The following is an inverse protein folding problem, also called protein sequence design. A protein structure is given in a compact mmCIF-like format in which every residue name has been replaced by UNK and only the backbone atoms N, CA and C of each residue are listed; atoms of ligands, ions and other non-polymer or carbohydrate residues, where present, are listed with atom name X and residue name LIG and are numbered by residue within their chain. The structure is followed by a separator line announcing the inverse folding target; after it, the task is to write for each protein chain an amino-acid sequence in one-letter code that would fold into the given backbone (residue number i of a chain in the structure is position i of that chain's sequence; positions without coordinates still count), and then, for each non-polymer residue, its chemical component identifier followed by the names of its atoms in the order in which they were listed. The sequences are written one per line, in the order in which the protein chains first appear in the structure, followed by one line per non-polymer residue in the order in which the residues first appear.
data_IF_608190714870
#
_entry.id   IF_608190714870
#
_cell.length_a   1.000
_cell.length_b   1.000
_cell.length_c   1.000
_cell.angle_alpha   90.00
_cell.angle_beta   90.00
_cell.angle_gamma   90.00
#
_symmetry.space_group_name_H-M   'P 1'
#
loop_
_entity.id
_entity.type
_entity.pdbx_description
1 polymer ?
#
# COMPACT_ATOMS: atom_id res chain seq x y z
N UNK A 1 -0.83 -15.58 -29.10
CA UNK A 1 0.23 -14.90 -29.47
C UNK A 1 0.47 -13.77 -29.17
N UNK A 2 1.03 -13.59 -28.53
CA UNK A 2 1.45 -12.29 -27.53
C UNK A 2 2.52 -11.44 -28.56
N UNK A 3 2.99 -11.63 -29.56
CA UNK A 3 4.22 -10.90 -30.15
C UNK A 3 4.79 -9.90 -30.68
N UNK A 4 3.57 -8.50 -30.79
CA UNK A 4 3.60 -7.61 -30.28
C UNK A 4 2.94 -6.34 -29.94
N UNK A 5 2.41 -7.16 -28.65
CA UNK A 5 1.88 -5.49 -27.56
C UNK A 5 2.82 -4.54 -27.64
N UNK A 6 2.58 -3.34 -28.21
CA UNK A 6 3.06 -2.23 -27.67
C UNK A 6 3.67 -1.97 -26.48
N UNK A 7 4.97 -1.70 -25.84
CA UNK A 7 4.71 -1.56 -24.67
C UNK A 7 5.69 -0.49 -24.60
N UNK A 8 5.51 0.58 -23.82
CA UNK A 8 5.94 1.66 -23.08
C UNK A 8 6.71 1.80 -21.49
N UNK A 9 7.90 1.89 -21.17
CA UNK A 9 8.44 1.47 -20.02
C UNK A 9 8.45 2.81 -19.58
N UNK A 10 8.16 3.40 -17.80
CA UNK A 10 8.34 4.35 -17.28
C UNK A 10 9.15 4.06 -15.98
N UNK A 11 10.92 4.08 -15.86
CA UNK A 11 11.10 3.79 -14.76
C UNK A 11 11.67 5.50 -13.93
N UNK A 12 11.14 6.47 -14.66
CA UNK A 12 10.91 7.51 -13.36
C UNK A 12 12.42 8.01 -13.10
N UNK A 13 12.48 8.37 -11.74
CA UNK A 13 14.06 8.82 -11.43
C UNK A 13 15.12 7.47 -10.86
N UNK A 14 14.12 6.58 -11.69
CA UNK A 14 15.40 5.29 -11.05
C UNK A 14 15.81 4.58 -12.37
N UNK A 15 16.71 5.30 -13.13
CA UNK A 15 17.27 4.82 -14.43
C UNK A 15 17.85 3.44 -13.97
N UNK A 16 18.45 3.27 -12.42
CA UNK A 16 19.38 2.57 -12.86
C UNK A 16 19.06 0.88 -12.48
N UNK A 17 17.72 1.52 -11.68
CA UNK A 17 16.86 0.06 -10.68
C UNK A 17 16.79 -1.22 -11.85
N UNK A 18 17.69 -2.06 -11.08
CA UNK A 18 17.28 -2.79 -11.87
C UNK A 18 16.18 -4.29 -11.22
N UNK A 19 15.19 -4.67 -12.20
CA UNK A 19 14.12 -5.40 -11.84
C UNK A 19 14.22 -6.44 -12.75
N UNK A 20 13.37 -7.70 -12.23
CA UNK A 20 12.95 -8.84 -13.15
C UNK A 20 12.46 -8.36 -14.53
N UNK A 21 12.52 -7.17 -14.52
CA UNK A 21 11.72 -7.13 -16.17
C UNK A 21 12.72 -6.85 -17.25
N UNK A 22 13.82 -6.62 -17.19
CA UNK A 22 15.16 -7.15 -17.72
C UNK A 22 15.09 -8.45 -17.97
N UNK A 23 14.56 -9.53 -17.25
CA UNK A 23 15.37 -10.65 -17.54
C UNK A 23 14.01 -11.43 -18.76
N UNK A 24 14.46 -11.67 -19.91
CA UNK A 24 13.47 -11.76 -21.09
C UNK A 24 12.45 -13.13 -20.48
N UNK A 25 12.89 -13.91 -19.58
CA UNK A 25 12.02 -15.20 -19.62
C UNK A 25 11.27 -14.69 -18.23
N UNK A 26 11.23 -14.10 -17.40
CA UNK A 26 10.62 -13.67 -16.97
C UNK A 26 9.31 -12.74 -16.77
N UNK A 27 9.91 -11.61 -18.15
CA UNK A 27 8.96 -10.85 -18.81
C UNK A 27 8.15 -11.61 -19.80
N UNK A 28 8.68 -12.23 -20.40
CA UNK A 28 7.45 -13.36 -21.29
C UNK A 28 6.52 -13.85 -20.37
N UNK A 29 7.15 -14.29 -19.08
CA UNK A 29 6.35 -15.49 -18.31
C UNK A 29 5.02 -14.37 -17.30
N UNK A 30 5.32 -13.04 -17.31
CA UNK A 30 4.49 -11.89 -16.29
C UNK A 30 3.47 -11.49 -17.41
N UNK A 31 3.84 -11.66 -18.69
CA UNK A 31 3.23 -10.76 -20.13
C UNK A 31 2.36 -12.31 -20.38
N UNK A 32 2.37 -13.33 -20.86
CA UNK A 32 1.95 -14.66 -20.46
C UNK A 32 0.83 -14.78 -19.07
N UNK A 33 1.10 -14.90 -18.49
CA UNK A 33 0.18 -14.98 -17.08
C UNK A 33 -0.90 -14.03 -16.95
N UNK A 34 -0.25 -12.56 -17.24
CA UNK A 34 -1.79 -11.45 -17.69
C UNK A 34 -2.74 -11.69 -18.51
N UNK A 35 -1.98 -12.29 -19.58
CA UNK A 35 -3.05 -12.40 -20.65
C UNK A 35 -3.98 -13.55 -20.71
N UNK A 36 -3.49 -14.64 -19.73
CA UNK A 36 -3.90 -15.69 -19.35
C UNK A 36 -5.08 -15.78 -18.32
N UNK A 37 -4.95 -14.55 -16.96
CA UNK A 37 -5.89 -14.09 -16.16
C UNK A 37 -6.68 -13.69 -16.94
N UNK A 38 -6.78 -12.68 -17.69
CA UNK A 38 -7.53 -11.89 -18.57
C UNK A 38 -9.03 -13.08 -19.10
N UNK A 39 -8.15 -13.61 -20.08
CA UNK A 39 -8.61 -14.36 -21.33
C UNK A 39 -9.41 -15.46 -20.03
N UNK A 40 -9.43 -15.57 -18.92
CA UNK A 40 -10.50 -16.31 -17.87
C UNK A 40 -11.30 -16.21 -17.40
N UNK A 41 -11.50 -14.45 -17.90
CA UNK A 41 -12.18 -14.09 -17.37
C UNK A 41 -13.53 -13.00 -18.42
N UNK A 42 -12.65 -13.60 -19.96
CA UNK A 42 -13.55 -12.85 -20.65
C UNK A 42 -13.00 -11.85 -21.56
N UNK A 43 -11.94 -11.52 -20.96
CA UNK A 43 -11.56 -9.92 -20.89
C UNK A 43 -10.34 -9.51 -22.05
N UNK A 44 -10.53 -8.70 -22.96
CA UNK A 44 -9.60 -8.37 -24.36
C UNK A 44 -8.66 -7.57 -23.81
N UNK A 45 -7.55 -7.52 -23.91
CA UNK A 45 -6.69 -6.53 -23.90
C UNK A 45 -6.03 -5.76 -25.12
N UNK A 46 -6.44 -4.57 -24.64
CA UNK A 46 -6.38 -3.05 -26.06
C UNK A 46 -4.92 -2.36 -25.88
N UNK A 47 -4.74 -1.92 -26.88
CA UNK A 47 -3.77 -0.83 -27.40
C UNK A 47 -2.37 -1.29 -26.49
N UNK A 48 -1.79 -0.32 -26.19
CA UNK A 48 -0.20 -0.01 -25.82
C UNK A 48 -0.50 -0.51 -24.26
N UNK A 49 0.33 -1.56 -23.59
CA UNK A 49 0.95 -1.90 -22.71
C UNK A 49 1.54 -0.80 -21.74
N UNK A 50 1.46 0.26 -20.71
CA UNK A 50 2.45 0.76 -19.80
C UNK A 50 2.87 0.26 -18.67
N UNK A 51 4.22 0.24 -18.72
CA UNK A 51 4.77 -0.55 -17.51
C UNK A 51 5.64 0.51 -16.83
N UNK A 52 5.51 0.55 -15.52
CA UNK A 52 6.58 1.22 -14.39
C UNK A 52 7.36 0.28 -13.57
N UNK A 53 8.44 0.54 -13.88
CA UNK A 53 9.35 -0.16 -13.35
C UNK A 53 10.19 0.65 -11.55
N UNK A 54 10.08 -0.10 -10.36
CA UNK A 54 10.56 1.10 -9.68
C UNK A 54 11.10 -0.05 -8.72
N UNK A 55 12.36 0.88 -7.60
CA UNK A 55 13.29 -0.89 -7.01
C UNK A 55 12.41 -2.04 -6.22
N UNK A 56 10.81 -1.22 -6.06
CA UNK A 56 10.11 -2.27 -5.23
C UNK A 56 8.97 -2.43 -5.69
N UNK A 57 8.82 -2.37 -7.01
CA UNK A 57 7.59 -3.11 -8.00
C UNK A 57 7.85 -3.33 -9.53
N UNK A 58 7.29 -3.84 -10.31
CA UNK A 58 6.79 -3.93 -11.46
C UNK A 58 5.26 -3.95 -11.14
N UNK A 59 4.89 -2.47 -12.31
CA UNK A 59 3.64 -2.80 -12.59
C UNK A 59 3.66 -2.57 -14.17
N UNK A 60 2.26 -3.21 -14.43
CA UNK A 60 2.05 -3.15 -15.89
C UNK A 60 0.56 -2.78 -15.60
N UNK A 61 -0.04 -1.28 -16.49
CA UNK A 61 -1.68 -1.35 -16.97
C UNK A 61 -1.62 -1.84 -18.47
N UNK A 62 -3.27 -2.20 -18.24
CA UNK A 62 -3.09 -3.41 -19.31
C UNK A 62 -4.72 -2.75 -19.45
N UNK A 63 -4.75 -2.05 -20.66
CA UNK A 63 -6.16 -1.44 -21.52
C UNK A 63 -6.90 -2.49 -21.56
N UNK A 64 -8.24 -2.66 -21.62
CA UNK A 64 -8.96 -3.64 -21.91
C UNK A 64 -10.14 -3.07 -22.23
N UNK A 65 -10.71 -3.56 -23.50
CA UNK A 65 -11.71 -3.33 -24.07
C UNK A 65 -13.15 -3.10 -23.87
N UNK A 66 -13.86 -1.94 -23.97
CA UNK A 66 -15.03 -1.64 -23.37
C UNK A 66 -15.04 -1.31 -21.41
N UNK A 67 -14.03 -1.39 -20.91
CA UNK A 67 -14.06 -1.02 -19.69
C UNK A 67 -12.33 0.02 -19.52
N UNK A 68 -12.43 -0.04 -17.79
CA UNK A 68 -11.28 0.57 -17.50
C UNK A 68 -10.21 -0.25 -17.77
N UNK A 69 -8.93 -0.03 -17.42
CA UNK A 69 -7.84 -0.76 -17.46
C UNK A 69 -7.66 -1.65 -16.27
N UNK A 70 -6.86 -2.89 -16.47
CA UNK A 70 -6.47 -3.49 -15.31
C UNK A 70 -5.44 -3.01 -15.11
N UNK A 71 -4.50 -3.51 -13.88
CA UNK A 71 -3.37 -3.65 -13.52
C UNK A 71 -2.47 -4.98 -13.11
N UNK A 72 -1.10 -5.10 -13.72
CA UNK A 72 -1.08 -6.00 -13.16
C UNK A 72 0.50 -5.51 -12.23
N UNK A 73 0.75 -6.51 -11.16
CA UNK A 73 1.23 -5.58 -9.87
C UNK A 73 2.46 -7.21 -9.80
N UNK A 74 3.72 -7.05 -9.70
CA UNK A 74 4.66 -7.98 -9.13
C UNK A 74 5.65 -7.34 -7.93
N UNK A 75 5.50 -7.90 -7.16
CA UNK A 75 5.86 -7.68 -5.25
C UNK A 75 7.33 -8.25 -5.25
N UNK A 76 8.52 -7.38 -4.88
CA UNK A 76 9.44 -8.45 -4.43
C UNK A 76 9.32 -9.60 -3.77
N UNK A 77 10.59 -10.36 -3.22
CA UNK A 77 9.84 -11.41 -2.53
C UNK A 77 9.54 -11.14 -0.95
N UNK A 78 10.10 -10.04 -0.66
CA UNK A 78 9.76 -9.12 0.92
C UNK A 78 8.18 -9.25 0.97
N UNK A 79 7.88 -8.45 -0.28
CA UNK A 79 6.21 -8.18 -0.50
C UNK A 79 5.17 -9.38 -0.83
N UNK A 80 5.98 -10.55 -0.69
CA UNK A 80 5.08 -11.41 -2.04
C UNK A 80 3.82 -11.70 -1.10
N UNK A 81 3.56 -11.60 -0.25
CA UNK A 81 2.49 -11.98 0.55
C UNK A 81 1.08 -10.73 -0.20
N UNK A 82 1.65 -9.76 -0.75
CA UNK A 82 0.27 -8.60 -1.07
C UNK A 82 -0.69 -9.41 -1.83
N UNK A 83 -0.01 -10.03 -2.95
CA UNK A 83 -1.58 -10.61 -3.63
C UNK A 83 -2.59 -11.60 -2.79
N UNK A 84 -2.06 -12.15 -1.95
CA UNK A 84 -2.85 -12.90 -0.95
C UNK A 84 -3.31 -12.30 -0.15
N UNK A 85 -3.06 -11.27 0.53
CA UNK A 85 -3.22 -10.35 1.75
C UNK A 85 -4.31 -9.25 0.73
N UNK A 86 -4.06 -8.82 -0.47
CA UNK A 86 -5.38 -7.96 -0.84
C UNK A 86 -6.63 -9.15 -1.05
N UNK A 87 -6.30 -10.44 -1.53
CA UNK A 87 -7.48 -11.16 -2.13
C UNK A 87 -7.74 -11.48 -0.60
N UNK A 88 -7.33 -11.91 0.58
CA UNK A 88 -8.25 -12.05 1.91
C UNK A 88 -8.79 -10.66 2.14
N UNK A 89 -8.39 -9.87 2.09
CA UNK A 89 -8.83 -8.29 2.80
C UNK A 89 -10.32 -7.99 1.54
N UNK A 90 -10.15 -8.13 0.59
CA UNK A 90 -11.06 -8.62 0.01
C UNK A 90 -12.43 -8.78 0.10
N UNK A 91 -12.28 -10.02 0.74
CA UNK A 91 -13.37 -11.19 1.39
C UNK A 91 -13.52 -10.67 2.78
N UNK A 92 -13.17 -10.05 3.71
CA UNK A 92 -12.99 -9.76 5.14
C UNK A 92 -13.90 -8.20 5.38
N UNK A 93 -13.26 -7.35 4.69
CA UNK A 93 -13.89 -5.81 4.53
C UNK A 93 -14.30 -5.96 2.56
N UNK A 94 -15.12 -6.34 2.37
CA UNK A 94 -15.58 -5.53 0.73
C UNK A 94 -15.99 -4.82 0.85
N UNK A 95 -15.16 -3.58 -0.46
CA UNK A 95 -15.55 -2.53 -0.72
C UNK A 95 -14.77 -1.66 -0.72
N UNK A 96 -13.81 -2.08 0.51
CA UNK A 96 -12.58 -1.49 1.38
C UNK A 96 -11.35 -1.27 0.83
N UNK A 97 -11.28 -2.65 -0.08
CA UNK A 97 -9.75 -3.24 -0.93
C UNK A 97 -10.32 -3.17 -2.18
N UNK A 98 -9.22 -3.28 -2.89
CA UNK A 98 -9.09 -4.00 -4.83
C UNK A 98 -9.69 -4.90 -4.32
N UNK A 99 -10.97 -5.69 -5.06
CA UNK A 99 -10.65 -6.93 -5.16
C UNK A 99 -10.09 -7.43 -6.59
N UNK A 100 -9.09 -8.36 -6.21
CA UNK A 100 -7.94 -9.07 -7.09
C UNK A 100 -8.70 -9.80 -8.40
N UNK A 101 -8.79 -9.68 -9.65
CA UNK A 101 -9.15 -10.44 -11.06
C UNK A 101 -8.16 -11.82 -10.77
N UNK A 102 -7.40 -12.06 -10.59
CA UNK A 102 -6.45 -12.85 -10.35
C UNK A 102 -4.81 -13.16 -9.57
N UNK A 103 -4.11 -13.59 -8.52
CA UNK A 103 -3.25 -13.98 -7.92
C UNK A 103 -2.38 -15.17 -8.21
N UNK A 104 -1.34 -14.92 -8.48
CA UNK A 104 -0.62 -15.92 -7.70
C UNK A 104 0.79 -15.50 -6.85
N UNK A 105 -0.05 -16.14 -5.20
CA UNK A 105 0.74 -15.86 -4.15
C UNK A 105 2.68 -16.47 -4.52
N UNK A 106 2.62 -17.37 -4.99
CA UNK A 106 4.09 -18.18 -5.35
C UNK A 106 5.25 -17.17 -6.07
N UNK A 107 4.38 -16.35 -7.36
CA UNK A 107 5.52 -15.45 -7.88
C UNK A 107 5.33 -13.61 -7.08
N UNK A 108 4.20 -13.80 -6.53
CA UNK A 108 4.01 -12.21 -5.57
C UNK A 108 3.14 -11.81 -6.77
N UNK A 109 2.98 -12.12 -7.60
CA UNK A 109 1.82 -11.09 -8.60
C UNK A 109 0.53 -11.17 -8.73
N UNK A 110 0.06 -10.04 -8.61
CA UNK A 110 -1.23 -9.84 -8.71
C UNK A 110 -2.51 -9.48 -9.99
N UNK A 111 -3.25 -9.23 -10.18
CA UNK A 111 -3.92 -8.94 -11.39
C UNK A 111 -5.22 -7.82 -10.98
N UNK A 112 -4.91 -6.69 -10.55
CA UNK A 112 -6.07 -5.87 -10.29
C UNK A 112 -7.04 -5.26 -11.08
N UNK A 113 -8.34 -4.80 -10.93
CA UNK A 113 -8.91 -4.03 -11.42
C UNK A 113 -8.49 -1.98 -11.20
N UNK A 114 -8.46 -1.23 -11.81
CA UNK A 114 -8.59 0.27 -11.57
C UNK A 114 -9.75 0.23 -10.48
N UNK A 115 -8.98 1.50 -9.61
CA UNK A 115 -9.98 1.83 -8.47
C UNK A 115 -10.27 3.28 -8.65
N UNK A 116 -10.33 3.84 -9.76
CA UNK A 116 -11.25 4.85 -9.94
C UNK A 116 -9.39 6.33 -9.80
N UNK A 117 -10.09 7.59 -9.28
CA UNK A 117 -8.65 8.41 -9.09
C UNK A 117 -8.66 8.33 -7.58
N UNK A 118 -7.15 8.40 -7.66
CA UNK A 118 -6.58 8.11 -6.23
C UNK A 118 -6.83 9.85 -5.50
N UNK A 119 -6.85 9.75 -4.53
CA UNK A 119 -7.29 10.51 -3.33
C UNK A 119 -6.61 12.10 -3.72
N UNK A 120 -4.92 11.35 -4.05
CA UNK A 120 -4.46 12.85 -3.92
C UNK A 120 -4.95 13.71 -4.76
N UNK A 121 -5.30 13.03 -6.17
CA UNK A 121 -5.63 14.14 -7.41
C UNK A 121 -7.35 14.39 -7.11
N UNK A 122 -7.85 13.89 -6.02
CA UNK A 122 -8.93 14.61 -5.71
C UNK A 122 -8.48 15.48 -4.93
N UNK A 123 -7.47 15.67 -3.90
CA UNK A 123 -7.18 16.77 -3.39
C UNK A 123 -7.12 17.80 -3.98
N UNK A 124 -5.88 17.61 -4.85
CA UNK A 124 -5.24 18.63 -5.83
C UNK A 124 -6.04 19.46 -6.62
N UNK A 125 -7.63 19.00 -6.51
CA UNK A 125 -8.54 20.02 -7.55
C UNK A 125 -9.09 21.22 -6.39
N UNK A 126 -8.71 20.81 -5.04
CA UNK A 126 -9.08 21.77 -4.05
C UNK A 126 -10.31 22.46 -3.43
N UNK A 127 -11.23 21.42 -3.84
CA UNK A 127 -12.40 21.24 -3.51
C UNK A 127 -12.84 20.51 -2.45
N UNK A 128 -11.98 20.07 -1.43
CA UNK A 128 -11.88 19.37 0.25
C UNK A 128 -11.87 19.73 0.87
N UNK A 129 -12.81 19.75 1.91
CA UNK A 129 -12.52 20.33 3.03
C UNK A 129 -11.61 19.35 4.48
N UNK A 130 -10.92 20.17 5.42
CA UNK A 130 -10.74 18.97 6.65
C UNK A 130 -11.46 17.62 7.13
N UNK A 131 -12.51 17.76 7.01
CA UNK A 131 -13.53 16.57 7.27
C UNK A 131 -13.08 15.09 6.45
N UNK A 132 -12.68 15.57 4.62
CA UNK A 132 -12.49 14.56 4.15
C UNK A 132 -10.83 13.42 4.93
N UNK A 133 -10.49 14.17 5.10
CA UNK A 133 -9.58 13.08 5.93
C UNK A 133 -9.71 12.76 7.50
N UNK A 134 -10.45 12.88 8.12
CA UNK A 134 -11.33 12.60 9.21
C UNK A 134 -12.08 11.43 8.72
N UNK A 135 -13.18 11.54 8.13
CA UNK A 135 -13.48 10.31 7.31
C UNK A 135 -12.86 9.44 6.31
N UNK A 136 -11.55 10.00 6.24
CA UNK A 136 -10.61 8.72 5.57
C UNK A 136 -10.32 7.56 6.72
N UNK A 137 -9.70 8.14 8.21
CA UNK A 137 -9.10 7.63 9.17
C UNK A 137 -9.75 6.96 9.91
N UNK A 138 -11.29 7.70 10.14
CA UNK A 138 -12.33 6.52 10.90
C UNK A 138 -12.63 5.75 9.82
N UNK A 139 -13.08 5.66 8.28
CA UNK A 139 -13.12 4.08 7.59
C UNK A 139 -11.95 3.29 7.66
N UNK A 140 -10.41 3.73 7.89
CA UNK A 140 -9.56 2.59 8.14
C UNK A 140 -9.67 2.44 9.35
N UNK A 141 -9.79 3.00 10.16
CA UNK A 141 -9.86 2.72 12.01
C UNK A 141 -10.96 1.20 12.33
N UNK A 142 -12.05 1.69 11.17
CA UNK A 142 -13.40 0.73 10.94
C UNK A 142 -12.66 -0.71 10.49
N UNK A 143 -11.97 -0.45 9.61
CA UNK A 143 -11.29 -1.71 8.65
C UNK A 143 -10.38 -2.21 9.53
N UNK A 144 -9.58 -1.60 10.38
CA UNK A 144 -8.62 -1.86 11.17
C UNK A 144 -9.28 -3.50 12.30
N UNK A 145 -10.38 -2.13 13.05
CA UNK A 145 -10.88 -3.04 14.06
C UNK A 145 -11.68 -4.16 13.45
N UNK A 146 -12.43 -4.45 12.26
CA UNK A 146 -12.71 -5.46 11.78
C UNK A 146 -12.42 -6.28 11.30
N UNK A 147 -10.65 -6.22 11.13
CA UNK A 147 -9.69 -7.33 10.56
C UNK A 147 -8.91 -7.79 12.02
N UNK A 148 -9.45 -7.08 12.92
CA UNK A 148 -8.58 -7.71 14.32
C UNK A 148 -8.98 -9.26 14.46
N UNK A 149 -9.81 -9.70 14.64
CA UNK A 149 -10.09 -11.13 14.30
C UNK A 149 -9.20 -12.09 13.31
N UNK A 150 -8.88 -11.47 12.12
CA UNK A 150 -8.06 -12.19 11.07
C UNK A 150 -6.33 -12.29 11.59
N UNK A 151 -6.03 -11.55 12.44
CA UNK A 151 -4.36 -11.21 12.76
C UNK A 151 -3.80 -12.30 12.54
N UNK A 152 -4.43 -13.44 13.08
CA UNK A 152 -3.86 -14.65 13.14
C UNK A 152 -3.30 -15.52 11.69
N UNK A 153 -4.80 -15.38 10.77
CA UNK A 153 -4.45 -15.52 9.15
C UNK A 153 -3.95 -14.34 8.27
N UNK A 154 -4.04 -13.49 8.74
CA UNK A 154 -2.82 -12.16 8.03
C UNK A 154 -1.39 -12.62 8.45
N UNK A 155 -0.87 -12.61 9.45
CA UNK A 155 0.21 -13.43 9.75
C UNK A 155 0.72 -14.60 9.00
N UNK A 156 -0.60 -15.42 9.23
CA UNK A 156 0.08 -16.90 8.59
C UNK A 156 -0.03 -16.41 6.76
N UNK A 157 -0.08 -15.39 6.24
CA UNK A 157 -0.21 -15.14 4.86
C UNK A 157 1.62 -14.54 4.34
N UNK A 158 2.31 -14.27 5.49
CA UNK A 158 3.18 -13.81 5.53
C UNK A 158 3.73 -12.39 5.81
N UNK A 159 2.64 -12.09 6.07
CA UNK A 159 2.59 -10.19 6.63
C UNK A 159 3.44 -10.35 7.77
N UNK A 160 4.69 -9.47 7.91
CA UNK A 160 5.89 -9.28 8.59
C UNK A 160 4.26 -8.84 10.66
N UNK A 161 5.12 -9.47 11.56
CA UNK A 161 4.41 -9.11 13.11
C UNK A 161 5.47 -8.05 13.82
N UNK A 162 5.89 -6.52 14.03
CA UNK A 162 5.97 -5.90 14.48
C UNK A 162 5.37 -5.12 15.72
N UNK A 163 5.48 -6.02 17.03
CA UNK A 163 4.62 -5.62 18.09
C UNK A 163 5.28 -4.38 18.55
N UNK A 164 4.59 -3.78 19.32
CA UNK A 164 5.60 -2.33 19.99
C UNK A 164 6.44 -2.72 20.77
N UNK A 165 6.72 -3.63 21.52
CA UNK A 165 8.09 -4.48 22.26
C UNK A 165 8.87 -4.17 21.18
N UNK A 166 8.97 -4.65 20.17
CA UNK A 166 10.38 -4.86 19.10
C UNK A 166 10.83 -3.73 18.56
N UNK A 167 9.71 -2.48 18.68
CA UNK A 167 9.90 -0.85 17.99
C UNK A 167 11.36 -0.47 18.75
N UNK A 168 12.16 -0.52 19.79
CA UNK A 168 13.25 -0.12 20.12
C UNK A 168 14.16 -0.72 19.34
N UNK A 169 14.38 -2.16 19.05
CA UNK A 169 15.43 -2.89 18.24
C UNK A 169 14.89 -2.68 16.76
N UNK A 170 14.06 -2.54 16.60
CA UNK A 170 13.86 -1.72 14.95
C UNK A 170 14.49 -0.65 14.73
N UNK A 171 14.08 0.19 15.67
CA UNK A 171 15.12 1.48 15.81
C UNK A 171 16.36 1.55 15.50
N UNK A 172 17.08 0.26 16.55
CA UNK A 172 18.48 0.74 16.94
C UNK A 172 18.74 0.14 15.23
N UNK A 173 18.33 -0.55 14.63
CA UNK A 173 19.03 -1.11 13.36
C UNK A 173 18.94 0.02 12.08
N UNK A 174 18.31 0.98 12.74
CA UNK A 174 18.09 2.36 10.91
C UNK A 174 19.58 2.51 10.88
N UNK A 175 19.69 2.50 9.74
CA UNK A 175 21.01 3.18 9.17
C UNK A 175 20.60 4.63 8.81
N UNK A 176 21.15 5.12 9.73
CA UNK A 176 20.67 7.07 9.93
C UNK A 176 22.30 7.54 8.81
N UNK A 177 23.32 6.87 8.25
CA UNK A 177 24.31 7.34 7.50
C UNK A 177 23.74 8.50 6.46
N UNK A 178 22.53 7.99 5.88
CA UNK A 178 22.30 8.84 4.50
C UNK A 178 21.65 10.10 5.26
N UNK A 179 20.97 10.36 6.57
CA UNK A 179 20.18 11.53 6.82
C UNK A 179 21.39 12.68 6.80
N UNK A 180 21.04 14.18 6.88
CA UNK A 180 21.66 15.27 7.22
C UNK A 180 22.05 14.74 8.92
N UNK A 181 22.62 15.83 9.25
CA UNK A 181 23.46 15.96 10.43
C UNK A 181 22.44 16.11 12.15
N UNK A 182 21.89 16.80 11.14
CA UNK A 182 20.46 17.68 11.95
C UNK A 182 18.92 16.34 12.57
N UNK A 183 19.07 15.77 11.26
CA UNK A 183 18.38 14.64 11.58
C UNK A 183 18.85 13.37 12.12
N UNK A 184 20.20 12.89 12.18
CA UNK A 184 20.52 12.35 12.99
C UNK A 184 20.39 12.46 14.19
N UNK A 185 20.77 13.63 14.62
CA UNK A 185 20.75 14.47 15.87
C UNK A 185 19.53 13.75 16.97
N UNK A 186 18.31 14.20 16.11
CA UNK A 186 17.20 14.14 16.34
C UNK A 186 16.76 12.74 16.77
N UNK A 187 17.09 11.58 15.67
CA UNK A 187 16.71 10.39 15.85
C UNK A 187 17.33 9.88 17.36
N UNK A 188 18.95 10.10 17.52
CA UNK A 188 20.07 9.95 18.86
C UNK A 188 18.92 10.50 20.25
N UNK A 189 18.48 11.72 20.02
CA UNK A 189 17.70 12.14 21.39
C UNK A 189 16.14 11.25 21.27
N UNK A 190 15.42 10.57 20.12
CA UNK A 190 14.40 10.21 20.64
C UNK A 190 14.76 8.55 21.15
N UNK A 191 15.69 8.02 20.55
CA UNK A 191 16.57 6.75 21.07
C UNK A 191 16.44 5.93 22.38
N UNK A 192 16.66 7.08 23.63
CA UNK A 192 16.47 6.96 25.04
C UNK A 192 15.08 6.84 25.65
N UNK A 193 14.18 7.47 24.57
CA UNK A 193 13.20 7.77 24.99
C UNK A 193 11.97 6.55 24.45
N UNK A 194 12.17 5.58 23.66
CA UNK A 194 11.54 4.83 22.63
C UNK A 194 10.78 3.98 23.45
N UNK A 195 12.03 3.07 24.32
CA UNK A 195 11.42 1.80 24.98
C UNK A 195 10.24 2.24 26.50
N UNK A 196 10.44 3.40 26.88
CA UNK A 196 8.90 4.32 27.89
C UNK A 196 8.08 4.44 27.44
N UNK A 197 8.12 5.08 25.75
CA UNK A 197 6.60 4.87 24.97
C UNK A 197 6.16 4.11 24.55
N UNK A 198 7.24 2.80 24.31
CA UNK A 198 6.59 1.40 23.77
C UNK A 198 5.84 0.75 25.05
N UNK A 199 6.27 1.19 26.28
CA UNK A 199 5.67 0.53 27.40
C UNK A 199 4.85 1.01 27.36
N UNK A 200 4.61 2.40 27.71
CA UNK A 200 3.33 3.29 28.15
C UNK A 200 2.25 2.34 26.71
N UNK A 201 2.29 2.59 25.46
CA UNK A 201 1.40 2.22 24.32
C UNK A 201 1.12 0.77 24.76
N UNK A 202 1.98 -0.52 25.23
CA UNK A 202 1.77 -1.73 25.84
C UNK A 202 0.59 -1.77 26.81
N UNK A 203 0.85 -0.64 27.91
CA UNK A 203 -0.08 -0.75 29.21
C UNK A 203 -1.28 -0.60 28.70
N UNK A 204 -1.75 0.75 27.24
CA UNK A 204 -2.87 0.79 27.39
C UNK A 204 -3.89 -0.73 26.90
N UNK A 205 -2.96 -1.61 26.31
CA UNK A 205 -4.08 -2.94 26.20
C UNK A 205 -4.54 -2.97 24.76
N UNK A 206 -4.50 -2.06 23.66
CA UNK A 206 -4.55 -2.03 22.22
C UNK A 206 -3.67 -3.41 21.27
N UNK A 207 -4.79 -4.29 20.77
CA UNK A 207 -4.36 -5.49 20.28
C UNK A 207 -3.55 -4.70 19.07
N UNK A 208 -2.48 -5.54 19.02
CA UNK A 208 -1.80 -5.45 17.30
C UNK A 208 -3.21 -5.77 16.37
N UNK A 209 -3.11 -4.70 15.23
CA UNK A 209 -3.85 -4.77 13.90
C UNK A 209 -2.89 -4.95 12.79
N UNK A 210 -3.45 -5.67 11.65
CA UNK A 210 -3.03 -4.67 10.37
C UNK A 210 -2.78 -3.33 10.23
N UNK A 211 -1.82 -2.99 9.98
CA UNK A 211 -0.95 -1.98 9.42
C UNK A 211 -0.81 -1.50 8.46
N UNK A 212 -1.23 -0.20 7.64
CA UNK A 212 -1.20 -0.41 6.23
C UNK A 212 0.69 0.03 6.04
N UNK A 213 1.13 0.92 6.78
CA UNK A 213 2.49 1.11 7.25
C UNK A 213 2.95 2.37 6.25
N UNK A 214 2.31 2.69 5.00
CA UNK A 214 2.34 3.86 3.74
C UNK A 214 0.99 4.60 3.67
N UNK A 215 0.70 4.42 4.19
CA UNK A 215 -0.62 5.01 4.21
C UNK A 215 -0.63 6.10 4.46
N UNK A 216 -0.65 7.21 2.27
CA UNK A 216 -0.58 8.46 2.10
C UNK A 216 -1.74 8.53 0.89
N UNK A 217 -2.04 9.52 0.47
CA UNK A 217 -3.38 9.99 -0.49
C UNK A 217 -2.80 8.94 -1.86
N UNK A 218 -1.49 8.83 -2.29
CA UNK A 218 -1.82 8.19 -3.02
C UNK A 218 -2.04 6.72 -3.09
N UNK A 219 -2.26 6.38 -1.83
CA UNK A 219 -1.85 4.78 -1.92
C UNK A 219 -4.00 4.59 -1.25
N UNK A 220 -4.48 5.28 -1.58
CA UNK A 220 -6.18 5.41 -1.51
C UNK A 220 -6.83 5.93 -3.03
N UNK A 221 -7.77 4.99 -3.35
CA UNK A 221 -8.89 5.83 -4.22
C UNK A 221 -9.52 6.80 -3.45
N UNK A 222 -11.08 7.27 -4.48
CA UNK A 222 -11.81 7.61 -3.79
C UNK A 222 -13.01 8.30 -4.84
N UNK A 223 -13.22 6.86 -4.91
CA UNK A 223 -14.43 6.50 -6.61
C UNK A 223 -15.26 7.64 -6.54
N UNK A 224 -15.81 8.15 -5.04
CA UNK A 224 -16.76 8.98 -4.61
C UNK A 224 -17.03 9.34 -3.38
N UNK A 225 -17.90 10.70 -2.84
CA UNK A 225 -17.78 11.24 -1.70
C UNK A 225 -18.36 10.02 -1.19
N UNK A 226 -17.56 9.90 0.54
CA UNK A 226 -17.69 9.15 1.27
C UNK A 226 -17.51 7.64 1.12
N UNK A 227 -16.73 7.82 0.31
CA UNK A 227 -15.76 6.03 -0.31
C UNK A 227 -14.19 6.20 -0.02
N UNK A 228 -13.39 5.44 0.18
CA UNK A 228 -12.59 5.30 0.60
C UNK A 228 -11.90 3.69 -0.11
N UNK A 229 -11.27 3.65 -0.83
CA UNK A 229 -10.82 1.98 -0.84
C UNK A 229 -8.82 1.81 -1.14
N UNK A 230 -8.63 1.17 0.01
CA UNK A 230 -7.28 1.27 0.40
C UNK A 230 -6.75 -0.02 -0.76
N UNK A 231 -5.14 0.40 -1.01
CA UNK A 231 -4.43 -0.44 -1.87
C UNK A 231 -2.94 -0.16 -1.44
N UNK A 232 -2.14 -1.38 -2.37
CA UNK A 232 -0.48 -1.11 -2.34
C UNK A 232 -0.47 -1.56 -0.91
N UNK A 233 -0.66 -2.84 -0.41
CA UNK A 233 -0.10 -3.62 0.72
C UNK A 233 1.00 -4.23 0.65
N UNK A 234 2.05 -3.60 -0.01
CA UNK A 234 3.18 -4.62 0.31
C UNK A 234 4.20 -4.26 1.23
N UNK A 235 3.86 -3.28 2.27
CA UNK A 235 4.75 -2.32 3.13
C UNK A 235 4.10 -3.26 4.42
N UNK A 236 3.05 -3.65 4.61
CA UNK A 236 1.72 -3.86 5.52
C UNK A 236 2.59 -5.23 6.48
N UNK A 237 2.22 -4.67 7.88
CA UNK A 237 2.72 -5.19 8.84
C UNK A 237 1.67 -5.16 10.06
N UNK A 238 1.80 -6.34 11.08
CA UNK A 238 0.85 -6.21 12.16
C UNK A 238 1.81 -5.71 13.58
N UNK A 239 1.02 -4.53 13.59
CA UNK A 239 1.65 -4.01 15.05
C UNK A 239 0.26 -2.90 15.71
N UNK A 240 0.69 -1.35 16.17
CA UNK A 240 -0.23 -1.08 16.44
C UNK A 240 -0.46 -0.19 15.68
N UNK A 241 -2.33 -0.03 15.81
CA UNK A 241 -2.61 0.29 14.33
C UNK A 241 -2.89 1.79 14.57
N UNK A 242 -2.22 1.91 15.36
CA UNK A 242 -1.65 4.25 15.51
C UNK A 242 -0.99 4.53 14.61
N UNK A 243 0.21 3.31 14.11
CA UNK A 243 1.08 3.45 13.52
C UNK A 243 0.82 4.30 11.60
N UNK A 244 -0.03 3.65 11.60
CA UNK A 244 -0.80 4.28 10.11
C UNK A 244 -1.01 5.68 10.10
N UNK A 245 -1.20 6.40 11.31
CA UNK A 245 -2.21 7.67 11.64
C UNK A 245 -1.07 8.83 10.77
N UNK A 246 0.25 8.71 11.42
CA UNK A 246 0.96 9.65 11.45
C UNK A 246 1.30 10.31 10.21
N UNK A 247 1.23 9.22 8.79
CA UNK A 247 1.27 10.03 7.60
C UNK A 247 0.24 10.73 7.42
N UNK A 248 -1.09 10.41 7.29
CA UNK A 248 -2.36 11.11 7.19
C UNK A 248 -2.44 12.42 7.78
N UNK A 249 -2.01 12.38 9.47
CA UNK A 249 -2.16 13.42 9.81
C UNK A 249 -1.28 14.78 9.87
N UNK A 250 0.39 14.08 8.90
CA UNK A 250 1.05 15.29 9.03
C UNK A 250 0.72 15.90 7.22
N UNK A 251 0.28 14.72 6.56
CA UNK A 251 -1.03 15.49 5.16
C UNK A 251 -2.30 16.15 5.29
N UNK A 252 -2.47 15.82 6.67
CA UNK A 252 -3.91 16.82 6.25
C UNK A 252 -3.22 18.27 6.98
N UNK A 253 -1.81 18.33 7.75
CA UNK A 253 -1.59 19.32 8.87
C UNK A 253 -0.89 20.45 7.55
N UNK A 254 -0.19 20.00 6.94
CA UNK A 254 0.70 20.26 5.68
C UNK A 254 -1.06 20.90 4.38
N UNK A 255 -1.88 20.45 4.46
CA UNK A 255 -3.12 21.03 3.62
C UNK A 255 -3.79 21.97 3.98
N UNK A 256 -4.49 21.89 5.56
CA UNK A 256 -5.23 22.47 6.31
C UNK A 256 -4.81 23.30 7.80
N UNK A 257 -3.74 23.30 7.78
CA UNK A 257 -2.95 23.88 9.38
C UNK A 257 -2.93 22.57 10.01
N UNK A 258 -2.56 23.16 11.32
CA UNK A 258 -2.45 22.26 12.71
C UNK A 258 -3.76 21.86 13.20
N UNK A 259 -4.72 22.78 12.93
CA UNK A 259 -6.27 22.76 13.66
C UNK A 259 -6.98 21.34 13.59
N UNK A 260 -6.39 20.68 12.00
CA UNK A 260 -6.96 19.48 12.18
C UNK A 260 -6.67 18.18 12.94
N UNK A 261 -5.06 18.14 13.66
CA UNK A 261 -4.85 17.10 14.20
C UNK A 261 -5.76 16.83 15.21
N UNK A 262 -6.50 17.16 16.38
CA UNK A 262 -7.30 16.77 17.07
C UNK A 262 -8.71 16.32 16.70
N UNK A 263 -9.38 17.01 16.24
CA UNK A 263 -10.46 16.45 14.58
C UNK A 263 -10.20 15.04 14.00
N UNK A 264 -8.78 14.45 13.85
CA UNK A 264 -7.97 13.41 13.05
C UNK A 264 -8.03 12.41 14.60
N UNK A 265 -7.48 12.29 15.78
CA UNK A 265 -7.74 12.29 16.90
C UNK A 265 -8.81 11.54 17.25
N UNK A 266 -9.86 12.58 17.21
CA UNK A 266 -10.98 12.18 18.18
C UNK A 266 -11.90 11.60 16.49
N UNK A 267 -11.39 11.38 15.38
CA UNK A 267 -12.66 10.61 14.09
C UNK A 267 -12.53 9.20 14.54
#
# INVERSE_FOLDING_TARGET
MLGDVPVVVDRGRYEDAVTPWEERSWRTGALAWTAGALAGRGLRPAGEWRVRLRPWSVLVRVPVEGRDAVWFKASPPASAFEGALTEALARWVPGRVLEPLAVDARRGWSLLPDGGPLFRDVLARGTTGPGVWEELVRQYAAMQHALTPHTPEITGLGVPGVPVTALPGVFDRIDDTPLPPHERESLRKLRPRLPDWCAELTALGVPDALDHADLHDGQVFRPGPGRFTFFDWGDALVSHPFASLAVPARRAREEHGPRVLPRLRDA
#
